data_IF_260625981945
#
_entry.id   IF_260625981945
#
_cell.length_a   1.000
_cell.length_b   1.000
_cell.length_c   1.000
_cell.angle_alpha   90.00
_cell.angle_beta   90.00
_cell.angle_gamma   90.00
#
_symmetry.space_group_name_H-M   'P 1'
#
loop_
_entity.id
_entity.type
_entity.pdbx_description
1 polymer ?
#
# COMPACT_ATOMS: atom_id res chain seq x y z
N UNK A 1 9.53 -8.45 13.60
CA UNK A 1 8.59 -7.77 12.83
C UNK A 1 8.43 -8.68 11.85
N UNK A 2 6.75 -9.26 11.41
CA UNK A 2 5.78 -9.71 10.23
C UNK A 2 5.98 -9.30 8.95
N UNK A 3 6.64 -8.74 8.57
CA UNK A 3 6.90 -7.75 7.19
C UNK A 3 8.27 -7.25 7.22
N UNK A 4 8.93 -7.46 5.74
CA UNK A 4 10.45 -6.87 5.24
C UNK A 4 9.93 -5.83 4.58
N UNK A 5 11.60 -4.69 4.93
CA UNK A 5 11.69 -3.95 4.45
C UNK A 5 11.07 -3.06 2.69
N UNK A 6 11.38 -4.53 2.32
CA UNK A 6 11.30 -4.23 0.54
C UNK A 6 9.43 -4.32 0.81
N UNK A 7 9.05 -5.35 1.50
CA UNK A 7 7.32 -5.20 1.60
C UNK A 7 6.82 -3.88 2.29
N UNK A 8 7.25 -3.55 3.19
CA UNK A 8 6.83 -1.98 3.66
C UNK A 8 6.81 -0.85 2.50
N UNK A 9 7.98 -0.95 2.00
CA UNK A 9 8.26 0.20 0.54
C UNK A 9 7.22 -0.23 -0.41
N UNK A 10 7.08 -1.27 -1.09
CA UNK A 10 5.88 -1.53 -2.07
C UNK A 10 4.62 -0.86 -1.45
N UNK A 11 4.67 -1.71 -0.29
CA UNK A 11 3.10 -0.63 -0.04
C UNK A 11 3.12 0.54 0.20
N UNK A 12 3.97 1.24 0.31
CA UNK A 12 4.12 2.84 0.68
C UNK A 12 4.22 3.57 -0.74
N UNK A 13 4.45 2.66 -1.81
CA UNK A 13 4.23 3.40 -3.17
C UNK A 13 3.05 3.17 -3.52
N UNK A 14 2.59 1.94 -3.15
CA UNK A 14 0.85 1.74 -3.71
C UNK A 14 0.01 2.81 -3.20
N UNK A 15 0.03 3.56 -1.72
CA UNK A 15 -0.62 4.46 -0.91
C UNK A 15 -0.32 5.52 -1.62
N UNK A 16 0.87 5.63 -2.01
CA UNK A 16 1.46 7.22 -2.42
C UNK A 16 0.75 7.13 -3.99
N UNK A 17 0.76 6.17 -4.75
CA UNK A 17 0.06 6.24 -6.18
C UNK A 17 -1.87 6.76 -5.76
N UNK A 18 -1.96 6.23 -4.76
CA UNK A 18 -3.74 6.67 -4.56
C UNK A 18 -3.96 7.88 -3.56
N UNK A 19 -2.87 8.88 -3.39
CA UNK A 19 -2.96 9.63 -2.61
C UNK A 19 -2.81 9.60 -1.14
N UNK A 20 -2.81 8.74 -0.64
CA UNK A 20 -3.20 8.39 0.42
C UNK A 20 -1.76 8.89 1.60
N UNK A 21 -0.69 8.78 0.59
CA UNK A 21 0.60 9.52 1.27
C UNK A 21 1.22 10.44 0.14
N UNK A 22 2.32 10.85 0.82
CA UNK A 22 3.20 12.16 -0.14
C UNK A 22 4.79 11.40 0.28
N UNK A 23 5.31 10.68 -1.30
CA UNK A 23 6.85 10.46 -1.09
C UNK A 23 7.58 11.53 -1.16
N UNK A 24 8.25 11.99 0.49
CA UNK A 24 9.33 13.53 0.02
C UNK A 24 10.73 12.77 0.11
N UNK A 25 11.03 11.68 -0.70
CA UNK A 25 11.87 10.98 -0.61
C UNK A 25 12.89 10.07 0.29
N UNK A 26 13.92 9.58 -0.27
CA UNK A 26 14.59 8.95 0.66
C UNK A 26 13.75 7.45 1.69
N UNK A 27 12.74 7.26 1.09
CA UNK A 27 11.78 6.13 1.31
C UNK A 27 11.21 6.73 2.51
N UNK A 28 11.30 8.05 2.80
CA UNK A 28 10.23 8.93 3.62
C UNK A 28 8.81 8.81 2.96
N UNK A 29 8.14 8.93 4.11
CA UNK A 29 7.12 8.95 3.35
C UNK A 29 6.14 10.12 4.84
N UNK A 30 4.95 10.80 4.09
CA UNK A 30 4.16 11.72 4.72
C UNK A 30 2.66 11.34 4.66
N UNK A 31 1.96 11.27 5.76
CA UNK A 31 0.65 11.09 5.46
C UNK A 31 -0.11 12.55 4.89
N UNK A 32 -0.92 12.56 4.29
CA UNK A 32 -2.05 13.10 3.37
C UNK A 32 -3.30 13.69 4.26
N UNK A 33 -3.82 14.80 3.82
CA UNK A 33 -5.00 14.69 4.47
C UNK A 33 -6.14 13.67 3.90
N UNK A 34 -6.08 12.88 2.64
CA UNK A 34 -6.78 11.98 2.52
C UNK A 34 -6.52 10.55 3.09
N UNK A 35 -5.45 10.85 3.67
CA UNK A 35 -5.00 9.52 4.60
C UNK A 35 -5.42 9.65 5.74
N UNK A 36 -5.58 10.85 6.37
CA UNK A 36 -6.05 10.91 7.67
C UNK A 36 -7.29 11.43 7.56
N UNK A 37 -8.55 11.35 6.26
CA UNK A 37 -9.96 11.56 6.26
C UNK A 37 -9.65 9.54 6.19
N UNK A 38 -9.01 8.78 5.78
CA UNK A 38 -9.56 7.52 5.45
C UNK A 38 -9.44 6.88 6.94
N UNK A 39 -8.33 7.16 8.06
CA UNK A 39 -7.99 6.95 9.34
C UNK A 39 -9.32 6.95 10.08
N UNK A 40 -10.06 8.51 9.42
CA UNK A 40 -11.09 8.59 10.54
C UNK A 40 -12.31 8.30 9.67
N UNK A 41 -11.96 7.72 8.70
CA UNK A 41 -13.55 6.69 8.11
C UNK A 41 -14.14 8.17 7.33
N UNK A 42 -13.86 9.04 6.92
CA UNK A 42 -14.17 10.42 6.29
C UNK A 42 -14.14 9.78 4.82
N UNK A 43 -13.24 9.08 4.61
CA UNK A 43 -12.52 8.56 3.02
C UNK A 43 -12.34 7.31 2.66
N UNK A 44 -13.83 6.84 1.90
CA UNK A 44 -13.68 5.65 1.69
C UNK A 44 -12.39 5.43 0.28
N UNK A 45 -11.58 4.60 0.46
CA UNK A 45 -10.00 4.33 -0.63
C UNK A 45 -10.73 3.09 -1.62
N UNK A 46 -11.69 2.20 -0.95
CA UNK A 46 -12.29 1.80 -2.60
C UNK A 46 -13.11 2.33 -3.52
N UNK A 47 -13.75 3.40 -3.24
CA UNK A 47 -14.68 3.99 -4.26
C UNK A 47 -13.73 4.92 -4.89
N UNK A 48 -12.73 5.51 -4.02
CA UNK A 48 -11.89 7.06 -4.38
C UNK A 48 -10.73 7.13 -5.45
N UNK A 49 -10.24 5.50 -4.98
CA UNK A 49 -8.75 5.41 -5.12
C UNK A 49 -8.41 5.03 -6.54
N UNK A 50 -8.24 5.55 -7.67
CA UNK A 50 -8.53 5.65 -9.30
C UNK A 50 -7.70 4.58 -10.02
N UNK A 51 -7.49 3.37 -9.40
CA UNK A 51 -6.59 2.11 -9.77
C UNK A 51 -7.48 1.08 -9.49
N UNK A 52 -7.75 0.58 -10.41
CA UNK A 52 -8.21 -0.99 -11.05
C UNK A 52 -7.22 -2.45 -10.05
N UNK A 53 -7.81 -2.75 -9.10
CA UNK A 53 -7.39 -4.21 -8.37
C UNK A 53 -7.04 -5.39 -9.03
N UNK A 54 -6.19 -5.37 -9.87
CA UNK A 54 -5.17 -6.32 -10.37
C UNK A 54 -5.07 -7.14 -9.19
N UNK A 55 -6.18 -7.92 -8.88
CA UNK A 55 -5.40 -8.99 -7.58
C UNK A 55 -4.76 -10.04 -8.32
N UNK A 56 -2.91 -9.81 -8.44
CA UNK A 56 -2.55 -10.66 -8.77
C UNK A 56 -2.19 -11.49 -8.13
N UNK A 57 -2.98 -12.71 -8.02
CA UNK A 57 -2.41 -14.28 -7.60
C UNK A 57 -0.75 -14.45 -7.83
N UNK A 58 0.68 -13.91 -7.30
CA UNK A 58 1.56 -14.54 -6.98
C UNK A 58 1.25 -15.28 -5.74
N UNK A 59 0.78 -16.74 -6.01
CA UNK A 59 1.99 -17.94 -5.20
C UNK A 59 2.99 -18.31 -5.43
N UNK A 60 3.08 -17.89 -4.00
CA UNK A 60 5.16 -18.15 -3.94
C UNK A 60 4.52 -19.63 -2.70
N UNK A 61 3.93 -21.06 -2.73
CA UNK A 61 4.16 -21.78 -2.57
C UNK A 61 5.16 -23.02 -2.93
N UNK A 62 6.59 -22.73 -2.29
CA UNK A 62 7.37 -24.10 -2.55
C UNK A 62 7.13 -24.72 -1.78
N UNK A 63 6.19 -25.99 -1.59
CA UNK A 63 6.31 -27.38 -1.13
C UNK A 63 7.24 -28.24 -2.00
N UNK A 64 8.60 -28.02 -1.45
CA UNK A 64 9.13 -29.47 -2.15
C UNK A 64 9.54 -30.38 -0.67
N UNK A 65 8.86 -31.26 -1.07
CA UNK A 65 9.23 -32.47 0.19
C UNK A 65 9.29 -33.44 -0.99
N UNK A 66 10.65 -34.37 -0.79
CA UNK A 66 10.64 -35.75 -1.84
C UNK A 66 12.67 -35.98 -1.63
#
# INVERSE_FOLDING_TARGET
MPYSSQYVGQRCRKLAKHGLLLSVGNGIYKVTDEGLAYLEAEYNAAENGNVEVSTGKDAGESLDEA
#
